data_IF_910381142279
#
_entry.id   IF_910381142279
#
_cell.length_a   1.000
_cell.length_b   1.000
_cell.length_c   1.000
_cell.angle_alpha   90.00
_cell.angle_beta   90.00
_cell.angle_gamma   90.00
#
_symmetry.space_group_name_H-M   'P 1'
#
loop_
_entity.id
_entity.type
_entity.pdbx_description
1 polymer ?
#
# COMPACT_ATOMS: atom_id res chain seq x y z
N UNK A 1 -7.49 16.17 -1.92
CA UNK A 1 -9.05 15.29 -1.44
C UNK A 1 -9.21 15.97 -0.32
N UNK A 2 -9.38 16.26 0.65
CA UNK A 2 -10.04 16.87 1.75
C UNK A 2 -10.90 18.07 1.22
N UNK A 3 -10.04 18.95 0.68
CA UNK A 3 -10.96 19.66 -0.23
C UNK A 3 -11.76 19.52 -1.34
N UNK A 4 -11.63 18.56 -2.06
CA UNK A 4 -12.59 18.44 -3.15
C UNK A 4 -14.24 17.78 -2.12
N UNK A 5 -13.72 16.74 -1.34
CA UNK A 5 -14.63 16.13 -1.35
C UNK A 5 -15.79 17.28 0.47
N UNK A 6 -14.97 18.35 0.14
CA UNK A 6 -15.72 19.60 1.28
C UNK A 6 -16.47 20.35 0.34
N UNK A 7 -15.87 20.32 -0.57
CA UNK A 7 -16.64 21.01 -2.01
C UNK A 7 -18.02 20.39 -2.67
N UNK A 8 -18.08 19.25 -2.67
CA UNK A 8 -18.46 18.15 -3.71
C UNK A 8 -18.50 17.90 -4.72
N UNK A 9 -16.95 17.94 -5.08
CA UNK A 9 -16.55 17.57 -6.24
C UNK A 9 -15.95 16.08 -6.07
N UNK A 10 -15.95 15.43 -4.94
CA UNK A 10 -15.82 14.32 -4.63
C UNK A 10 -17.21 13.76 -3.88
N UNK A 11 -18.23 12.76 -3.99
CA UNK A 11 -18.51 12.35 -2.79
C UNK A 11 -18.47 11.25 -1.69
N UNK A 12 -17.32 11.21 -2.05
CA UNK A 12 -16.32 9.90 -1.24
C UNK A 12 -14.99 9.59 -1.61
N UNK A 13 -14.64 9.61 -0.50
CA UNK A 13 -12.97 8.73 -0.47
C UNK A 13 -12.78 8.07 0.54
N UNK A 14 -12.05 6.57 0.47
CA UNK A 14 -12.02 5.69 1.80
C UNK A 14 -10.33 5.20 0.81
N UNK A 15 -9.99 3.91 1.57
CA UNK A 15 -8.90 3.35 1.53
C UNK A 15 -8.29 3.19 2.89
N UNK A 16 -7.02 2.53 2.87
CA UNK A 16 -6.58 1.83 4.29
C UNK A 16 -4.78 2.63 4.12
N UNK A 17 -4.52 3.05 3.17
CA UNK A 17 -3.23 3.87 3.41
C UNK A 17 -2.96 5.06 3.02
N UNK A 18 -2.15 5.53 4.19
CA UNK A 18 -1.64 6.63 4.80
C UNK A 18 -0.45 7.22 4.05
N UNK A 19 -0.26 8.32 4.10
CA UNK A 19 1.35 8.77 4.19
C UNK A 19 1.86 9.96 5.52
N UNK A 20 2.74 9.75 6.29
CA UNK A 20 3.35 9.08 6.70
C UNK A 20 3.02 7.97 6.97
N UNK A 21 3.03 6.74 7.61
CA UNK A 21 2.69 5.73 8.41
C UNK A 21 3.97 5.46 9.61
N UNK A 22 2.96 5.30 10.82
CA UNK A 22 1.95 5.38 11.40
C UNK A 22 1.42 7.50 10.60
N UNK A 23 0.19 7.26 10.43
CA UNK A 23 -1.02 8.41 9.86
C UNK A 23 -1.11 9.35 11.62
N UNK A 24 -0.17 10.79 11.31
CA UNK A 24 -0.39 12.00 12.48
C UNK A 24 -1.63 11.65 12.52
N UNK A 25 -2.07 12.09 13.94
CA UNK A 25 -3.12 12.43 14.60
C UNK A 25 -4.17 13.08 14.17
N UNK A 26 -3.67 14.38 13.55
CA UNK A 26 -4.75 15.50 12.70
C UNK A 26 -4.46 15.24 11.60
N UNK A 27 -3.82 14.40 11.16
CA UNK A 27 -4.11 13.99 9.11
C UNK A 27 -5.63 14.34 8.76
N UNK A 28 -5.50 15.37 7.95
CA UNK A 28 -6.55 15.96 7.37
C UNK A 28 -7.70 14.92 6.77
N UNK A 29 -6.98 13.44 6.01
CA UNK A 29 -7.99 12.41 6.23
C UNK A 29 -8.99 11.51 6.70
N UNK A 30 -8.47 11.57 8.09
CA UNK A 30 -9.21 11.25 9.75
C UNK A 30 -10.61 11.81 9.65
N UNK A 31 -10.69 12.82 9.63
CA UNK A 31 -12.24 13.61 9.61
C UNK A 31 -12.61 14.30 8.56
N UNK A 32 -12.03 14.27 7.51
CA UNK A 32 -12.78 15.06 6.06
C UNK A 32 -13.98 14.42 5.73
N UNK A 33 -15.02 15.22 5.11
CA UNK A 33 -16.73 14.84 5.09
C UNK A 33 -16.63 15.79 3.85
N UNK A 34 -17.70 14.78 3.37
CA UNK A 34 -18.89 16.19 2.49
C UNK A 34 -19.83 17.04 3.04
N UNK A 35 -19.57 18.62 2.81
CA UNK A 35 -20.27 19.32 3.98
C UNK A 35 -21.82 19.33 3.88
N UNK A 36 -22.36 18.31 2.51
CA UNK A 36 -23.72 18.55 2.46
C UNK A 36 -24.74 17.77 3.25
N UNK A 37 -24.36 16.62 3.26
CA UNK A 37 -25.05 15.39 3.90
C UNK A 37 -24.29 15.14 5.23
N UNK A 38 -23.07 15.21 5.43
CA UNK A 38 -21.85 14.55 6.47
C UNK A 38 -21.60 13.06 6.03
N UNK A 39 -20.46 12.87 5.97
CA UNK A 39 -19.87 11.84 5.13
C UNK A 39 -18.87 11.24 4.43
N UNK A 40 -18.80 10.28 2.84
CA UNK A 40 -18.02 9.88 2.32
C UNK A 40 -16.53 10.14 2.94
N UNK A 41 -16.75 9.10 3.87
CA UNK A 41 -15.11 8.96 4.38
C UNK A 41 -15.24 7.43 4.60
N UNK A 42 -14.66 6.92 3.80
CA UNK A 42 -14.57 5.35 4.58
C UNK A 42 -12.87 5.01 4.53
N UNK A 43 -12.11 5.83 5.43
CA UNK A 43 -10.50 5.87 5.48
C UNK A 43 -10.63 4.43 6.59
N UNK A 44 -10.14 3.70 6.69
CA UNK A 44 -9.08 2.82 7.80
C UNK A 44 -7.52 2.96 7.98
N UNK A 45 -7.35 2.16 9.31
CA UNK A 45 -5.96 2.12 9.20
C UNK A 45 -5.20 1.31 8.20
N UNK A 46 -3.99 1.22 7.62
CA UNK A 46 -3.44 0.34 6.84
C UNK A 46 -3.27 -1.05 7.33
N UNK A 47 -4.56 -2.46 6.35
CA UNK A 47 -4.85 -3.62 7.11
C UNK A 47 -5.24 -4.56 5.69
N UNK A 48 -5.67 -3.68 4.91
CA UNK A 48 -6.16 -4.39 4.03
C UNK A 48 -5.29 -6.09 3.31
N UNK A 49 -4.20 -5.53 2.93
CA UNK A 49 -3.34 -6.31 2.84
C UNK A 49 -2.38 -7.26 3.58
N UNK A 50 -3.16 -7.06 5.41
CA UNK A 50 -2.27 -8.06 6.42
C UNK A 50 -3.76 -8.48 7.14
N UNK A 51 -4.45 -8.97 6.20
CA UNK A 51 -5.96 -9.53 6.70
C UNK A 51 -4.97 -11.13 7.02
N UNK A 52 -5.73 -11.64 8.33
CA UNK A 52 -5.17 -13.10 8.69
C UNK A 52 -5.00 -14.08 7.22
N UNK A 53 -5.81 -13.83 6.59
CA UNK A 53 -5.35 -14.99 5.77
C UNK A 53 -4.20 -14.44 4.54
N UNK A 54 -4.26 -12.92 4.34
CA UNK A 54 -2.86 -12.83 3.55
C UNK A 54 -1.58 -12.97 4.39
N UNK A 55 -1.62 -12.70 5.41
CA UNK A 55 -0.51 -12.98 6.44
C UNK A 55 -0.01 -14.03 6.31
N UNK A 56 -0.73 -15.47 6.49
CA UNK A 56 -0.56 -16.50 6.18
C UNK A 56 0.45 -16.80 4.65
N UNK A 57 0.04 -15.71 3.82
CA UNK A 57 0.52 -16.09 2.60
C UNK A 57 2.01 -15.96 2.19
N UNK A 58 2.03 -14.25 2.58
CA UNK A 58 3.13 -13.23 2.47
C UNK A 58 4.35 -13.60 3.34
N UNK A 59 3.98 -14.47 4.38
CA UNK A 59 5.11 -14.65 5.63
C UNK A 59 5.60 -16.68 4.99
N UNK A 60 4.54 -17.03 4.17
CA UNK A 60 5.43 -18.01 3.97
C UNK A 60 6.50 -17.32 2.26
N UNK A 61 6.17 -16.44 1.83
CA UNK A 61 6.73 -16.28 0.44
C UNK A 61 7.89 -15.55 0.87
N UNK A 62 7.80 -14.54 2.36
CA UNK A 62 9.20 -14.03 2.54
C UNK A 62 10.31 -15.23 3.07
N UNK A 63 9.52 -16.32 3.82
CA UNK A 63 10.40 -17.49 4.25
C UNK A 63 11.33 -17.96 2.61
N UNK A 64 10.42 -18.06 1.33
CA UNK A 64 10.95 -18.37 0.42
C UNK A 64 12.04 -17.50 -0.03
N UNK A 65 12.26 -16.72 -0.08
CA UNK A 65 13.21 -15.43 -0.61
C UNK A 65 13.93 -14.99 0.42
N UNK A 66 13.76 -15.79 1.76
CA UNK A 66 14.87 -15.78 2.47
C UNK A 66 15.80 -17.45 2.43
N UNK A 67 15.20 -18.21 1.97
CA UNK A 67 15.96 -19.68 1.42
C UNK A 67 16.66 -19.42 0.47
N UNK A 68 16.34 -18.95 -0.57
CA UNK A 68 16.84 -18.43 -1.89
C UNK A 68 18.04 -17.81 -1.98
N UNK A 69 17.65 -17.03 -1.05
CA UNK A 69 19.31 -15.88 -0.53
C UNK A 69 20.42 -16.38 0.12
N UNK A 70 19.77 -17.45 1.75
CA UNK A 70 20.73 -18.64 2.75
C UNK A 70 20.95 -19.28 1.89
N UNK A 71 20.62 -20.16 0.93
CA UNK A 71 20.80 -21.27 0.41
C UNK A 71 21.87 -20.83 -0.73
N UNK A 72 22.62 -19.99 -0.74
CA UNK A 72 23.19 -19.14 -2.15
C UNK A 72 22.77 -19.44 -3.65
N UNK A 73 21.34 -19.84 -3.52
CA UNK A 73 21.07 -20.63 -5.25
C UNK A 73 20.47 -19.31 -5.97
N UNK A 74 20.05 -18.11 -5.06
CA UNK A 74 19.82 -16.83 -5.31
C UNK A 74 18.56 -17.11 -6.45
N UNK A 75 17.69 -17.73 -6.45
CA UNK A 75 17.05 -18.50 -7.65
C UNK A 75 15.45 -17.89 -7.22
N UNK A 76 15.73 -16.36 -6.81
CA UNK A 76 14.56 -15.48 -6.57
C UNK A 76 12.98 -15.57 -7.68
N UNK A 77 12.19 -15.87 -7.66
CA UNK A 77 11.18 -15.51 -8.38
C UNK A 77 10.96 -13.94 -9.40
N UNK A 78 11.18 -14.27 -10.68
CA UNK A 78 11.64 -12.77 -11.28
C UNK A 78 10.36 -11.92 -10.77
N UNK A 79 9.12 -12.06 -10.88
CA UNK A 79 8.14 -11.16 -9.97
C UNK A 79 8.20 -10.97 -8.62
N UNK A 80 9.00 -11.26 -8.00
CA UNK A 80 9.14 -10.90 -6.47
C UNK A 80 10.52 -9.40 -6.54
N UNK A 81 11.34 -9.48 -7.73
CA UNK A 81 12.14 -8.70 -7.71
C UNK A 81 12.11 -7.45 -8.22
N UNK A 82 11.83 -5.88 -7.01
CA UNK A 82 11.75 -5.10 -7.58
C UNK A 82 13.34 -4.57 -8.13
N UNK A 83 13.96 -4.52 -7.13
CA UNK A 83 15.93 -4.02 -8.11
C UNK A 83 16.42 -5.42 -7.66
N UNK A 84 17.44 -5.31 -8.18
CA UNK A 84 18.53 -6.50 -8.11
C UNK A 84 19.81 -5.92 -9.04
N UNK A 85 21.03 -5.86 -8.11
CA UNK A 85 22.28 -5.83 -8.98
C UNK A 85 22.30 -4.56 -9.40
N UNK A 86 22.09 -3.29 -8.76
CA UNK A 86 22.03 -2.05 -8.98
C UNK A 86 20.83 -1.73 -9.97
N UNK A 87 19.89 -2.21 -10.79
CA UNK A 87 18.96 -1.74 -11.51
C UNK A 87 17.54 -2.53 -11.25
N UNK A 88 16.56 -2.06 -11.75
CA UNK A 88 14.99 -2.42 -11.93
C UNK A 88 14.92 -3.81 -12.65
N UNK A 89 14.80 -4.62 -11.60
CA UNK A 89 13.62 -5.87 -12.29
C UNK A 89 12.60 -6.32 -12.42
N UNK A 90 11.99 -4.85 -12.71
CA UNK A 90 10.07 -4.63 -12.76
C UNK A 90 10.20 -3.41 -13.54
N UNK A 91 8.99 -3.87 -14.34
CA UNK A 91 8.50 -2.61 -15.35
C UNK A 91 7.23 -1.77 -14.65
N UNK A 92 6.73 -2.60 -13.60
CA UNK A 92 5.87 -1.82 -12.65
C UNK A 92 6.12 -0.25 -12.01
N UNK A 93 7.02 0.02 -11.98
CA UNK A 93 7.51 0.80 -11.18
C UNK A 93 8.07 2.36 -12.12
N UNK A 94 6.86 2.32 -13.21
CA UNK A 94 7.44 3.48 -14.71
C UNK A 94 7.91 2.97 -15.77
N UNK A 95 8.07 4.01 -16.55
CA UNK A 95 8.48 3.66 -18.19
C UNK A 95 9.93 3.44 -18.01
N UNK A 96 11.01 2.71 -18.16
CA UNK A 96 12.47 2.52 -18.07
C UNK A 96 12.46 2.50 -19.27
N UNK A 97 14.47 2.89 -19.93
CA UNK A 97 14.87 2.75 -21.02
C UNK A 97 15.71 1.39 -20.92
#
# INVERSE_FOLDING_TARGET
VAEALKSGQLRGYGGDVWFPQPAPKDHPLRTAQYTHWGGGNAMVPHMSGTSIDAQKRYAAGTKAILDSYFSGRHDYRPEDLIVKGGSYATKAYGQRK
#
